data_IF_637596641802
#
_entry.id   IF_637596641802
#
_cell.length_a   1.000
_cell.length_b   1.000
_cell.length_c   1.000
_cell.angle_alpha   90.00
_cell.angle_beta   90.00
_cell.angle_gamma   90.00
#
_symmetry.space_group_name_H-M   'P 1'
#
loop_
_entity.id
_entity.type
_entity.pdbx_description
1 polymer ?
#
# COMPACT_ATOMS: atom_id res chain seq x y z
N UNK A 1 29.91 -17.93 6.42
CA UNK A 1 28.30 -18.28 5.87
C UNK A 1 27.26 -17.70 6.93
N UNK A 2 26.75 -16.88 6.51
CA UNK A 2 25.17 -16.09 7.39
C UNK A 2 24.37 -17.05 6.73
N UNK A 3 23.52 -18.37 7.44
CA UNK A 3 22.55 -19.08 7.33
C UNK A 3 21.55 -18.33 6.62
N UNK A 4 21.20 -18.38 5.47
CA UNK A 4 20.26 -17.41 4.96
C UNK A 4 18.89 -18.30 5.81
N UNK A 5 18.52 -17.59 6.76
CA UNK A 5 17.23 -17.68 6.86
C UNK A 5 16.21 -18.10 5.86
N UNK A 6 15.67 -19.59 5.48
CA UNK A 6 14.85 -20.14 4.26
C UNK A 6 13.74 -18.90 4.48
N UNK A 7 13.13 -18.64 3.92
CA UNK A 7 12.01 -17.36 3.80
C UNK A 7 10.97 -18.12 3.45
N UNK A 8 9.66 -18.46 3.99
CA UNK A 8 8.53 -19.01 3.55
C UNK A 8 8.08 -18.24 2.64
N UNK A 9 7.70 -18.92 1.24
CA UNK A 9 7.46 -18.13 -0.17
C UNK A 9 5.50 -17.57 0.21
N UNK A 10 5.11 -18.21 1.51
CA UNK A 10 3.48 -17.76 1.38
C UNK A 10 2.96 -16.01 1.26
N UNK A 11 4.03 -15.15 2.05
CA UNK A 11 3.62 -13.87 2.46
C UNK A 11 4.14 -13.06 1.20
N UNK A 12 5.34 -13.88 0.59
CA UNK A 12 6.01 -13.28 -0.68
C UNK A 12 4.89 -13.58 -1.88
N UNK A 13 3.89 -14.78 -2.12
CA UNK A 13 3.29 -14.94 -2.96
C UNK A 13 2.14 -13.80 -2.72
N UNK A 14 1.51 -13.64 -1.87
CA UNK A 14 0.95 -12.18 -1.23
C UNK A 14 1.09 -11.22 -1.26
N UNK A 15 2.25 -10.98 -1.31
CA UNK A 15 2.88 -9.37 -1.72
C UNK A 15 2.51 -9.17 -3.23
N UNK A 16 2.84 -10.31 -4.35
CA UNK A 16 2.46 -10.28 -5.52
C UNK A 16 1.12 -9.97 -5.56
N UNK A 17 -0.05 -10.80 -5.28
CA UNK A 17 -1.38 -10.99 -5.10
C UNK A 17 -1.83 -8.89 -4.89
N UNK A 18 -1.29 -8.25 -3.76
CA UNK A 18 -1.63 -7.29 -3.47
C UNK A 18 -1.01 -6.36 -4.07
N UNK A 19 0.21 -6.32 -5.11
CA UNK A 19 0.41 -5.89 -5.94
C UNK A 19 -0.36 -5.57 -7.08
N UNK A 20 -0.75 -6.97 -7.32
CA UNK A 20 -1.93 -6.93 -8.53
C UNK A 20 -2.99 -6.49 -8.30
N UNK A 21 -3.72 -6.71 -7.08
CA UNK A 21 -4.95 -5.72 -6.88
C UNK A 21 -5.06 -4.40 -6.62
N UNK A 22 -3.90 -3.84 -6.67
CA UNK A 22 -3.23 -1.99 -6.58
C UNK A 22 -3.68 -1.87 -7.99
N UNK A 23 -2.80 -2.78 -8.72
CA UNK A 23 -3.01 -2.21 -10.30
C UNK A 23 -4.26 -2.17 -10.82
N UNK A 24 -4.86 -3.45 -10.64
CA UNK A 24 -6.40 -3.50 -11.05
C UNK A 24 -7.37 -2.26 -10.39
N UNK A 25 -6.88 -1.99 -9.10
CA UNK A 25 -7.29 -0.72 -9.59
C UNK A 25 -7.32 0.54 -9.91
N UNK A 26 -6.12 0.61 -10.49
CA UNK A 26 -5.66 1.54 -10.82
C UNK A 26 -5.98 1.78 -12.36
N UNK A 27 -6.45 0.90 -12.49
CA UNK A 27 -6.85 0.34 -14.17
C UNK A 27 -8.19 1.25 -14.30
N UNK A 28 -9.10 1.36 -13.14
CA UNK A 28 -10.41 1.49 -13.32
C UNK A 28 -10.06 3.18 -12.57
N UNK A 29 -9.63 3.25 -11.67
CA UNK A 29 -9.66 4.85 -10.83
C UNK A 29 -9.04 5.78 -11.61
N UNK A 30 -7.94 5.68 -12.29
CA UNK A 30 -7.45 6.81 -12.79
C UNK A 30 -7.83 6.49 -14.40
N UNK A 31 -8.72 6.12 -14.79
CA UNK A 31 -9.16 5.94 -15.86
C UNK A 31 -10.47 7.31 -16.53
N UNK A 32 -10.28 7.71 -17.20
CA UNK A 32 -11.52 8.66 -17.58
C UNK A 32 -12.94 8.09 -17.61
N UNK A 33 -13.68 7.32 -17.17
CA UNK A 33 -14.48 5.90 -17.33
C UNK A 33 -15.09 6.43 -15.93
N UNK A 34 -16.83 6.81 -16.68
CA UNK A 34 -17.99 6.89 -15.36
C UNK A 34 -18.46 5.54 -15.41
N UNK A 35 -17.88 4.60 -14.66
CA UNK A 35 -18.24 3.46 -14.28
C UNK A 35 -19.63 3.60 -13.30
N UNK A 36 -20.04 4.28 -13.31
CA UNK A 36 -21.49 4.51 -12.37
C UNK A 36 -22.92 4.84 -13.31
N UNK A 37 -22.27 5.80 -14.51
CA UNK A 37 -23.17 6.02 -15.55
C UNK A 37 -23.80 4.82 -16.17
N UNK A 38 -23.16 3.39 -16.49
CA UNK A 38 -23.70 2.51 -17.01
C UNK A 38 -24.32 1.33 -16.49
N UNK A 39 -25.12 0.85 -17.15
CA UNK A 39 -26.49 0.04 -16.75
C UNK A 39 -25.90 -1.14 -15.83
N UNK A 40 -26.88 -1.69 -14.57
CA UNK A 40 -26.03 -2.32 -13.80
C UNK A 40 -25.94 -3.80 -14.38
N UNK A 41 -25.05 -4.62 -14.19
CA UNK A 41 -24.63 -5.66 -14.69
C UNK A 41 -23.52 -6.38 -13.97
N UNK A 42 -23.20 -7.94 -14.03
CA UNK A 42 -22.29 -8.52 -13.63
C UNK A 42 -21.28 -7.42 -14.22
N UNK A 43 -20.58 -7.17 -15.31
CA UNK A 43 -19.25 -6.81 -15.78
C UNK A 43 -19.36 -5.37 -14.62
N UNK A 44 -20.38 -4.41 -14.48
CA UNK A 44 -20.40 -3.12 -13.79
C UNK A 44 -20.01 -3.53 -12.63
N UNK A 45 -20.56 -4.66 -11.63
CA UNK A 45 -20.23 -5.45 -10.54
C UNK A 45 -18.40 -5.46 -10.12
N UNK A 46 -18.46 -6.08 -11.28
CA UNK A 46 -16.54 -6.80 -11.34
C UNK A 46 -15.82 -5.53 -11.49
N UNK A 47 -16.04 -4.47 -12.38
CA UNK A 47 -15.66 -3.08 -12.35
C UNK A 47 -15.36 -1.75 -11.11
N UNK A 48 -16.40 -2.24 -10.42
CA UNK A 48 -17.04 -1.31 -9.09
C UNK A 48 -15.88 -1.78 -8.02
N UNK A 49 -15.73 -3.46 -8.08
CA UNK A 49 -15.15 -4.21 -7.08
C UNK A 49 -13.43 -3.88 -6.97
N UNK A 50 -12.99 -3.67 -8.82
CA UNK A 50 -11.86 -3.28 -9.01
C UNK A 50 -11.34 -1.56 -8.57
N UNK A 51 -12.39 -0.85 -9.02
CA UNK A 51 -12.69 0.60 -8.85
C UNK A 51 -12.01 1.24 -7.03
N UNK A 52 -12.81 0.57 -6.48
CA UNK A 52 -12.74 0.82 -4.98
C UNK A 52 -11.67 -0.34 -3.79
N UNK A 53 -12.51 -1.54 -3.60
CA UNK A 53 -12.22 -2.77 -2.54
C UNK A 53 -10.64 -2.96 -3.34
N UNK A 54 -10.40 -3.86 -4.17
CA UNK A 54 -9.18 -4.35 -4.92
C UNK A 54 -8.16 -3.51 -4.09
N UNK A 55 -7.96 -2.36 -4.39
CA UNK A 55 -7.11 -1.60 -4.57
C UNK A 55 -6.75 -1.45 -2.98
N UNK A 56 -7.84 -1.22 -2.02
CA UNK A 56 -7.51 -1.34 -0.40
C UNK A 56 -7.29 -2.30 0.01
N UNK A 57 -7.69 -3.69 -0.04
CA UNK A 57 -7.19 -4.61 0.18
C UNK A 57 -6.05 -4.93 -0.13
N UNK A 58 -5.15 -4.94 -1.33
CA UNK A 58 -3.68 -5.04 -1.86
C UNK A 58 -3.09 -3.44 -1.06
N UNK A 59 -3.24 -2.44 -0.52
CA UNK A 59 -2.81 -1.60 0.37
C UNK A 59 -2.67 -1.97 2.08
N UNK A 60 -4.11 -2.89 2.38
CA UNK A 60 -4.08 -2.93 3.56
C UNK A 60 -3.03 -4.62 3.32
N UNK A 61 -2.87 -5.49 2.34
CA UNK A 61 -1.88 -6.40 2.92
C UNK A 61 -0.54 -6.07 2.30
N UNK A 62 0.03 -5.09 2.33
CA UNK A 62 1.44 -4.99 1.89
C UNK A 62 1.85 -3.93 2.89
N UNK A 63 0.86 -3.22 4.14
CA UNK A 63 0.78 -3.04 5.31
C UNK A 63 1.45 -4.11 6.05
N UNK A 64 0.07 -5.29 6.36
CA UNK A 64 -0.24 -6.18 6.93
C UNK A 64 1.35 -7.23 7.08
N UNK A 65 1.94 -7.26 5.61
CA UNK A 65 2.76 -7.92 5.68
C UNK A 65 4.00 -6.93 6.36
N UNK A 66 4.18 -6.20 6.46
CA UNK A 66 5.45 -5.11 6.24
C UNK A 66 5.48 -5.09 8.30
N UNK A 67 4.31 -4.35 9.30
CA UNK A 67 4.47 -4.71 10.08
C UNK A 67 4.70 -6.29 10.69
N UNK A 68 3.73 -6.71 10.34
CA UNK A 68 4.26 -8.09 10.87
C UNK A 68 5.64 -8.38 11.28
N UNK A 69 6.62 -8.46 10.28
CA UNK A 69 8.08 -8.02 10.17
C UNK A 69 8.44 -6.53 11.34
N UNK A 70 7.79 -6.12 11.11
CA UNK A 70 8.06 -4.69 12.45
C UNK A 70 8.13 -5.01 13.51
N UNK A 71 6.77 -5.34 14.06
CA UNK A 71 6.37 -6.05 15.47
C UNK A 71 7.34 -6.54 16.40
N UNK A 72 8.06 -7.49 15.78
CA UNK A 72 9.03 -8.09 16.69
C UNK A 72 10.46 -7.89 16.62
N UNK A 73 10.60 -6.33 15.70
CA UNK A 73 12.20 -5.74 15.82
C UNK A 73 12.14 -4.54 16.51
N UNK A 74 13.01 -4.52 17.25
CA UNK A 74 13.64 -3.18 18.26
C UNK A 74 14.14 -2.07 16.57
N UNK A 75 13.49 -0.98 15.94
CA UNK A 75 13.70 -0.30 15.19
C UNK A 75 14.49 1.13 16.08
N UNK A 76 15.70 1.83 16.05
CA UNK A 76 16.37 2.79 16.53
C UNK A 76 16.01 3.73 15.49
N UNK A 77 15.67 5.30 15.71
CA UNK A 77 15.64 6.02 15.11
C UNK A 77 16.60 6.19 14.12
N UNK A 78 17.89 5.85 14.18
CA UNK A 78 18.77 6.01 13.31
C UNK A 78 18.33 5.22 11.80
N UNK A 79 18.16 3.50 12.13
CA UNK A 79 17.95 2.45 11.82
C UNK A 79 16.24 2.72 10.66
N UNK A 80 15.46 3.44 11.10
CA UNK A 80 14.64 3.88 10.96
C UNK A 80 15.10 4.84 9.63
N UNK A 81 15.93 6.18 9.70
CA UNK A 81 15.91 7.10 9.12
C UNK A 81 17.10 6.21 7.97
N UNK A 82 17.71 5.75 8.37
CA UNK A 82 18.73 4.92 7.23
C UNK A 82 17.76 4.15 6.14
N UNK A 83 16.38 3.45 6.82
CA UNK A 83 15.34 3.02 5.55
C UNK A 83 15.38 4.18 4.77
N UNK A 84 14.54 4.90 5.16
CA UNK A 84 13.89 6.01 4.50
C UNK A 84 15.06 6.64 3.62
N UNK A 85 15.99 6.79 4.02
CA UNK A 85 17.22 7.02 3.26
C UNK A 85 17.27 6.32 1.42
N UNK A 86 17.12 4.87 2.23
CA UNK A 86 17.28 3.96 0.69
C UNK A 86 16.23 4.22 0.20
N UNK A 87 14.92 4.54 0.76
CA UNK A 87 13.79 4.59 -0.21
C UNK A 87 14.01 5.65 -0.87
N UNK A 88 14.02 6.69 -0.19
CA UNK A 88 14.59 7.99 -1.02
C UNK A 88 15.48 7.76 -2.29
N UNK A 89 16.07 7.49 -2.65
CA UNK A 89 16.97 6.89 -3.59
C UNK A 89 16.32 6.28 -4.67
N UNK A 90 14.99 5.18 -4.36
CA UNK A 90 14.54 4.24 -5.46
C UNK A 90 13.47 5.39 -5.68
N UNK A 91 12.76 6.23 -4.81
CA UNK A 91 11.97 7.26 -5.05
C UNK A 91 12.08 8.42 -6.28
N UNK A 92 13.89 8.77 -6.24
CA UNK A 92 14.57 10.04 -7.01
C UNK A 92 14.91 9.10 -8.61
N UNK A 93 14.97 7.79 -8.40
CA UNK A 93 15.38 6.80 -9.50
C UNK A 93 13.97 7.02 -10.52
N UNK A 94 12.95 6.78 -10.08
CA UNK A 94 11.31 6.63 -10.78
C UNK A 94 11.37 7.72 -11.39
N UNK A 95 10.93 8.83 -10.32
CA UNK A 95 10.64 10.38 -10.69
C UNK A 95 12.03 11.04 -11.80
N UNK A 96 13.36 10.25 -12.20
CA UNK A 96 14.03 11.17 -12.80
C UNK A 96 14.17 10.29 -14.28
N UNK A 97 13.47 8.98 -14.23
CA UNK A 97 12.63 8.33 -15.06
C UNK A 97 11.65 8.95 -15.38
N UNK A 98 10.56 8.89 -14.81
CA UNK A 98 9.44 9.88 -15.39
C UNK A 98 9.62 10.93 -16.00
N UNK A 99 10.81 11.89 -15.49
CA UNK A 99 11.53 13.48 -16.36
C UNK A 99 11.74 12.98 -16.82
N UNK A 100 12.74 12.34 -17.83
CA UNK A 100 13.47 11.45 -19.01
C UNK A 100 11.79 11.62 -20.20
N UNK A 101 11.16 10.66 -19.38
CA UNK A 101 9.65 10.62 -20.35
C UNK A 101 9.21 12.10 -20.37
N UNK A 102 8.80 12.52 -19.66
CA UNK A 102 8.03 14.03 -19.76
C UNK A 102 8.93 14.69 -20.70
N UNK A 103 10.25 14.74 -20.74
CA UNK A 103 10.97 15.74 -21.93
C UNK A 103 10.74 14.77 -23.62
N UNK A 104 10.51 13.24 -23.50
CA UNK A 104 10.05 12.58 -25.12
C UNK A 104 9.01 13.01 -25.37
N UNK A 105 7.86 12.88 -24.12
CA UNK A 105 6.51 12.83 -24.90
C UNK A 105 5.96 13.83 -24.88
N UNK A 106 5.94 14.86 -23.61
CA UNK A 106 5.81 16.15 -23.66
C UNK A 106 6.56 16.76 -23.03
N UNK A 107 7.12 17.35 -23.16
CA UNK A 107 8.38 18.57 -22.77
C UNK A 107 7.15 19.71 -22.27
N UNK A 108 6.35 19.93 -22.86
CA UNK A 108 5.97 21.15 -22.00
C UNK A 108 5.21 21.15 -20.54
N UNK A 109 4.79 19.82 -20.22
CA UNK A 109 4.45 19.47 -18.78
C UNK A 109 5.79 19.35 -17.83
N UNK A 110 7.26 19.42 -18.70
CA UNK A 110 8.07 19.78 -17.18
C UNK A 110 8.20 21.39 -17.03
N UNK A 111 7.74 21.37 -15.70
CA UNK A 111 7.78 22.85 -14.60
C UNK A 111 8.65 23.17 -13.87
N UNK A 112 8.40 24.21 -13.21
CA UNK A 112 9.43 24.34 -11.79
C UNK A 112 8.73 23.24 -10.66
N UNK A 113 7.36 22.53 -10.31
CA UNK A 113 6.81 21.86 -9.42
C UNK A 113 7.61 20.37 -9.70
N UNK A 114 7.97 20.40 -10.80
CA UNK A 114 8.55 19.01 -11.79
C UNK A 114 10.11 18.72 -11.00
N UNK A 115 11.05 19.62 -10.95
CA UNK A 115 12.00 19.88 -10.35
C UNK A 115 11.66 19.46 -8.62
N UNK A 116 11.04 19.89 -7.76
CA UNK A 116 10.64 19.97 -6.94
C UNK A 116 9.94 18.69 -6.14
N UNK A 117 9.14 18.16 -7.44
CA UNK A 117 8.57 16.38 -6.66
C UNK A 117 9.84 15.46 -6.81
N UNK A 118 10.56 15.84 -7.87
CA UNK A 118 11.71 15.01 -8.27
C UNK A 118 12.67 14.99 -6.90
N UNK A 119 13.35 16.29 -6.43
CA UNK A 119 13.87 16.40 -5.24
C UNK A 119 13.37 16.37 -4.14
N UNK A 120 12.07 16.05 -3.54
CA UNK A 120 11.60 16.37 -2.49
C UNK A 120 10.11 15.39 -2.60
N UNK A 121 10.25 14.04 -3.24
CA UNK A 121 9.29 13.15 -3.37
C UNK A 121 8.47 12.99 -2.13
N UNK A 122 9.28 12.58 -0.71
CA UNK A 122 8.36 12.24 0.21
C UNK A 122 7.42 13.60 0.66
N UNK A 123 8.22 14.74 0.98
CA UNK A 123 7.45 15.74 1.17
C UNK A 123 6.07 16.19 0.25
N UNK A 124 6.56 16.30 -0.55
CA UNK A 124 5.36 16.61 -2.32
C UNK A 124 4.23 15.65 -2.47
N UNK A 125 4.73 14.25 -1.45
CA UNK A 125 3.43 13.42 -1.23
C UNK A 125 3.51 12.98 -2.75
N UNK A 126 4.47 12.73 -3.12
CA UNK A 126 4.40 11.84 -4.64
C UNK A 126 3.43 10.75 -4.74
N UNK A 127 4.05 9.80 -4.03
CA UNK A 127 3.49 8.32 -3.41
C UNK A 127 2.77 8.30 -1.79
N UNK A 128 1.92 8.66 -1.70
CA UNK A 128 0.99 9.19 -0.63
C UNK A 128 1.65 7.47 0.53
N UNK A 129 1.90 6.38 0.18
CA UNK A 129 1.54 5.08 0.75
C UNK A 129 3.40 5.22 1.21
N UNK A 130 4.67 5.97 1.03
CA UNK A 130 5.30 6.29 1.02
C UNK A 130 5.88 7.26 1.76
N UNK A 131 5.70 8.35 1.78
CA UNK A 131 5.46 9.21 2.48
C UNK A 131 4.80 9.07 4.17
N UNK A 132 3.79 8.16 4.00
CA UNK A 132 3.19 7.56 5.31
C UNK A 132 3.66 6.80 5.63
N UNK A 133 4.39 6.24 5.03
CA UNK A 133 5.55 5.06 5.91
C UNK A 133 6.67 5.14 6.37
N UNK A 134 6.97 6.36 5.71
CA UNK A 134 8.33 7.22 6.30
C UNK A 134 7.82 7.64 7.56
N UNK A 135 7.00 8.96 7.43
CA UNK A 135 6.87 8.92 8.54
C UNK A 135 6.30 8.08 10.27
N UNK A 136 5.63 6.40 9.37
CA UNK A 136 5.26 5.82 10.43
C UNK A 136 6.50 5.34 10.70
N UNK A 137 7.69 5.21 9.84
CA UNK A 137 8.34 4.59 10.38
C UNK A 137 9.71 5.16 11.36
N UNK A 138 9.52 6.48 11.37
CA UNK A 138 10.26 7.19 12.47
C UNK A 138 9.60 7.18 13.65
N UNK A 139 8.41 7.12 14.00
CA UNK A 139 7.34 6.96 14.84
C UNK A 139 7.19 5.66 15.77
N UNK A 140 7.74 4.52 14.41
CA UNK A 140 7.62 3.30 15.14
C UNK A 140 8.36 2.76 16.49
N UNK A 141 9.39 3.36 16.45
CA UNK A 141 10.02 3.24 17.65
C UNK A 141 9.55 3.26 19.35
N UNK A 142 9.16 4.88 19.10
CA UNK A 142 7.95 5.13 20.12
C UNK A 142 6.96 4.65 19.98
N UNK A 143 5.88 4.40 19.34
CA UNK A 143 4.65 3.65 19.11
C UNK A 143 4.66 2.12 19.66
N UNK A 144 5.68 1.25 19.01
CA UNK A 144 6.12 0.28 19.42
C UNK A 144 6.08 -0.19 21.10
N UNK A 145 7.22 0.76 21.67
CA UNK A 145 7.67 1.01 22.76
C UNK A 145 6.28 1.36 23.37
N UNK A 146 5.88 2.11 23.36
CA UNK A 146 4.25 2.57 24.38
C UNK A 146 3.14 0.94 24.23
N UNK A 147 3.29 0.58 23.03
CA UNK A 147 2.30 -0.56 22.97
C UNK A 147 2.46 -1.68 23.73
N UNK A 148 3.97 -2.03 24.06
CA UNK A 148 4.57 -2.55 24.89
C UNK A 148 4.65 -2.51 26.13
N UNK A 149 4.72 -1.04 26.94
CA UNK A 149 4.55 -1.47 27.85
C UNK A 149 3.33 -1.13 28.30
N UNK A 150 2.41 -0.69 27.67
CA UNK A 150 0.72 -0.37 28.17
C UNK A 150 0.15 -2.23 28.91
N UNK A 151 1.15 -2.88 28.52
CA UNK A 151 0.52 -4.47 28.15
C UNK A 151 -0.91 -4.70 28.11
N UNK A 152 -1.23 -5.98 27.90
CA UNK A 152 -2.06 -7.06 26.97
C UNK A 152 -3.92 -6.56 27.57
N UNK A 153 -4.45 -5.26 28.62
CA UNK A 153 -5.32 -4.83 28.71
C UNK A 153 -5.75 -3.36 28.04
N UNK A 154 -4.54 -2.87 28.74
CA UNK A 154 -4.96 -1.06 28.11
C UNK A 154 -4.62 -0.89 26.38
N UNK A 155 -3.69 -2.00 25.99
CA UNK A 155 -3.61 -2.39 24.50
C UNK A 155 -4.98 -2.99 24.00
N UNK A 156 -5.29 -4.00 24.36
CA UNK A 156 -7.02 -4.31 24.07
C UNK A 156 -8.05 -3.04 23.59
N UNK A 157 -7.69 -2.26 24.99
CA UNK A 157 -8.83 -1.19 25.07
C UNK A 157 -8.99 -0.24 24.18
N UNK A 158 -7.54 0.02 23.99
CA UNK A 158 -7.32 1.05 22.56
C UNK A 158 -7.60 0.43 21.37
N UNK A 159 -7.25 -0.98 20.89
CA UNK A 159 -7.61 -1.77 19.94
C UNK A 159 -9.31 -1.27 19.85
N UNK A 160 -10.25 -1.66 20.56
CA UNK A 160 -11.29 -1.69 20.74
C UNK A 160 -11.93 -0.36 20.49
N UNK A 161 -11.33 0.69 21.20
CA UNK A 161 -11.82 2.27 20.82
C UNK A 161 -11.10 2.53 19.06
N UNK A 162 -10.05 2.09 18.87
CA UNK A 162 -9.90 2.89 17.67
C UNK A 162 -10.48 2.29 16.60
N UNK A 163 -11.03 0.32 16.37
CA UNK A 163 -12.22 -0.20 15.78
C UNK A 163 -14.17 0.78 15.75
N UNK A 164 -13.37 1.27 17.18
CA UNK A 164 -15.30 2.12 17.21
C UNK A 164 -14.68 3.18 16.78
N UNK A 165 -14.11 4.19 16.58
CA UNK A 165 -13.64 5.34 16.14
C UNK A 165 -13.73 5.32 14.74
N UNK A 166 -12.83 4.50 14.32
CA UNK A 166 -12.57 4.14 12.58
C UNK A 166 -13.26 3.34 11.75
N UNK A 167 -14.17 2.31 12.67
CA UNK A 167 -14.39 1.21 11.59
C UNK A 167 -15.61 1.81 12.08
N UNK A 168 -16.46 1.73 13.42
CA UNK A 168 -18.05 2.23 13.70
C UNK A 168 -18.57 2.98 13.49
N UNK A 169 -17.77 4.35 13.89
CA UNK A 169 -18.85 5.65 13.58
C UNK A 169 -18.52 6.32 12.64
N UNK A 170 -17.39 5.81 11.34
CA UNK A 170 -17.89 5.56 9.80
C UNK A 170 -18.95 5.09 9.46
N UNK A 171 -19.98 5.05 9.60
CA UNK A 171 -21.53 4.55 9.68
C UNK A 171 -22.27 5.43 9.59
N UNK A 172 -21.46 6.85 10.51
CA UNK A 172 -22.60 7.94 10.46
C UNK A 172 -22.19 9.19 9.31
N UNK A 173 -23.39 9.24 8.91
CA UNK A 173 -22.94 9.89 7.31
C UNK A 173 -22.59 11.47 7.89
N UNK A 174 -21.53 11.48 6.39
CA UNK A 174 -20.54 12.78 7.41
C UNK A 174 -19.28 12.41 8.24
N UNK A 175 -19.15 11.32 9.36
CA UNK A 175 -18.21 11.32 9.98
C UNK A 175 -16.82 11.47 9.27
N UNK A 176 -15.81 12.36 9.81
CA UNK A 176 -14.56 12.32 9.65
C UNK A 176 -13.51 12.61 10.48
N UNK A 177 -13.19 11.90 10.92
CA UNK A 177 -12.16 11.65 12.09
C UNK A 177 -10.42 11.51 11.64
N UNK A 178 -9.95 12.27 10.40
CA UNK A 178 -9.23 12.73 10.01
C UNK A 178 -8.23 11.39 9.85
N UNK A 179 -8.77 9.95 9.58
CA UNK A 179 -7.88 8.76 9.04
C UNK A 179 -7.94 8.60 7.69
N UNK A 180 -7.34 9.07 6.71
CA UNK A 180 -7.41 8.30 5.37
C UNK A 180 -6.13 7.91 4.83
N UNK A 181 -5.55 8.27 3.86
CA UNK A 181 -4.38 8.02 2.82
C UNK A 181 -3.37 8.63 3.55
N UNK A 182 -2.95 8.30 5.18
CA UNK A 182 -1.88 8.92 5.50
C UNK A 182 -1.46 8.23 6.65
N UNK A 183 -0.52 8.39 7.41
CA UNK A 183 0.14 7.74 8.96
C UNK A 183 -0.42 7.20 9.81
N UNK A 184 -1.86 8.06 9.97
CA UNK A 184 -2.90 7.21 11.30
C UNK A 184 -2.96 5.89 10.63
N UNK A 185 -3.65 5.33 9.73
CA UNK A 185 -3.86 4.36 9.46
C UNK A 185 -2.89 3.18 9.36
N UNK A 186 -1.75 3.50 9.38
CA UNK A 186 -0.94 2.78 9.78
C UNK A 186 -0.25 2.69 11.00
N UNK A 187 -0.56 3.37 12.00
CA UNK A 187 -0.81 3.48 13.36
C UNK A 187 -1.67 2.70 13.79
N UNK A 188 -3.10 2.84 12.88
CA UNK A 188 -4.42 1.50 13.33
C UNK A 188 -3.75 0.18 13.00
N UNK A 189 -3.45 0.10 11.60
CA UNK A 189 -3.45 -1.53 11.71
C UNK A 189 -1.92 -2.19 12.20
N UNK A 190 -1.18 -1.37 12.25
CA UNK A 190 -0.15 -1.47 13.57
C UNK A 190 -0.49 -1.88 14.87
N UNK A 191 -1.48 -1.38 15.27
CA UNK A 191 -1.89 -1.01 16.57
C UNK A 191 -2.65 -2.75 16.84
N UNK A 192 -3.38 -2.87 15.70
CA UNK A 192 -4.27 -4.16 15.58
C UNK A 192 -3.43 -5.70 15.60
N UNK A 193 -2.75 -5.32 14.47
CA UNK A 193 -1.71 -6.45 14.05
C UNK A 193 -0.93 -6.64 15.59
N UNK A 194 -0.14 -5.57 16.01
CA UNK A 194 1.14 -6.35 16.94
C UNK A 194 -0.04 -6.56 18.59
N UNK A 195 -1.35 -6.27 18.38
CA UNK A 195 -2.00 -7.09 19.86
C UNK A 195 -2.01 -8.73 19.48
N UNK A 196 -2.64 -8.96 17.90
CA UNK A 196 -2.73 -10.17 17.27
C UNK A 196 -1.55 -11.29 17.72
N UNK A 197 -0.36 -10.83 17.26
CA UNK A 197 0.77 -11.23 17.34
C UNK A 197 1.59 -11.32 18.87
N UNK A 198 1.66 -9.88 19.77
CA UNK A 198 2.12 -10.65 20.63
C UNK A 198 1.57 -10.90 22.14
N UNK A 199 0.09 -11.42 21.84
CA UNK A 199 -1.13 -11.59 22.80
C UNK A 199 -1.21 -13.15 22.25
N UNK A 200 -0.43 -13.53 21.38
CA UNK A 200 -1.41 -15.13 21.20
C UNK A 200 -2.57 -14.94 20.46
N UNK A 201 -3.00 -14.01 19.85
CA UNK A 201 -4.77 -13.99 19.93
C UNK A 201 -5.12 -15.26 19.01
N UNK A 202 -5.13 -16.25 19.76
CA UNK A 202 -6.31 -17.66 18.84
C UNK A 202 -7.35 -17.23 18.10
N UNK A 203 -7.35 -16.68 17.06
CA UNK A 203 -8.55 -16.71 15.98
C UNK A 203 -8.27 -17.90 15.29
N UNK A 204 -8.82 -18.69 15.34
CA UNK A 204 -8.97 -20.04 14.51
C UNK A 204 -8.79 -19.22 12.91
N UNK A 205 -8.37 -20.35 12.23
CA UNK A 205 -8.38 -20.21 10.86
C UNK A 205 -9.77 -19.76 10.33
N UNK A 206 -10.49 -20.91 11.07
CA UNK A 206 -12.35 -20.79 10.53
C UNK A 206 -12.60 -19.54 10.91
N UNK A 207 -12.59 -19.22 12.04
CA UNK A 207 -13.30 -17.82 12.39
C UNK A 207 -12.45 -16.38 11.68
N UNK A 208 -11.02 -16.39 10.94
CA UNK A 208 -10.52 -15.95 10.06
C UNK A 208 -11.38 -15.09 9.06
N UNK A 209 -11.71 -16.85 8.16
CA UNK A 209 -11.80 -17.21 6.79
C UNK A 209 -13.75 -16.28 7.27
N UNK A 210 -14.30 -16.87 7.72
CA UNK A 210 -15.38 -16.22 7.68
C UNK A 210 -15.62 -14.93 8.24
N UNK A 211 -15.12 -14.53 8.72
CA UNK A 211 -14.90 -12.54 8.68
C UNK A 211 -14.56 -12.56 7.66
N UNK A 212 -13.22 -12.95 6.94
CA UNK A 212 -13.08 -12.56 5.63
C UNK A 212 -14.47 -12.49 4.39
N UNK A 213 -15.03 -13.66 4.62
CA UNK A 213 -16.07 -13.87 3.66
C UNK A 213 -17.38 -13.20 3.98
N UNK A 214 -17.31 -12.82 5.39
CA UNK A 214 -18.64 -11.80 5.25
C UNK A 214 -18.37 -9.99 5.10
N UNK A 215 -17.26 -10.22 5.18
CA UNK A 215 -16.75 -8.41 4.61
C UNK A 215 -16.74 -8.31 3.11
N UNK A 216 -16.19 -9.74 2.53
CA UNK A 216 -16.21 -9.83 0.71
C UNK A 216 -17.37 -9.53 0.68
N UNK A 217 -18.94 -10.56 1.08
CA UNK A 217 -20.03 -10.36 1.21
C UNK A 217 -20.83 -9.16 1.15
N UNK A 218 -20.25 -8.22 2.29
CA UNK A 218 -20.83 -7.11 2.57
C UNK A 218 -19.94 -6.20 1.46
N UNK A 219 -19.11 -6.32 1.09
CA UNK A 219 -18.41 -5.16 -0.31
C UNK A 219 -19.56 -5.37 -1.70
N UNK A 220 -19.54 -7.04 -2.15
CA UNK A 220 -20.62 -7.10 -3.15
C UNK A 220 -21.99 -6.73 -2.85
N UNK A 221 -22.04 -6.96 -1.33
CA UNK A 221 -24.07 -6.34 -1.41
C UNK A 221 -24.05 -5.20 -1.83
N UNK A 222 -23.19 -4.54 -0.58
CA UNK A 222 -23.17 -2.86 -0.75
C UNK A 222 -22.91 -2.18 -2.33
N UNK A 223 -22.17 -3.00 -3.17
CA UNK A 223 -22.05 -2.61 -5.16
C UNK A 223 -23.02 -2.67 -5.27
N UNK A 224 -24.28 -4.07 -5.29
CA UNK A 224 -25.05 -4.27 -5.24
C UNK A 224 -26.34 -3.28 -5.66
N UNK A 225 -26.56 -3.10 -4.13
CA UNK A 225 -27.33 -1.58 -3.74
C UNK A 225 -27.40 -0.65 -4.08
N UNK A 226 -25.59 -0.18 -3.75
CA UNK A 226 -25.35 1.07 -4.32
C UNK A 226 -25.86 1.36 -5.80
N UNK A 227 -25.63 0.45 -6.63
CA UNK A 227 -26.19 0.15 -7.94
C UNK A 227 -27.36 0.45 -8.60
N UNK A 228 -28.56 -0.01 -7.74
CA UNK A 228 -29.78 0.06 -7.74
C UNK A 228 -30.38 1.44 -7.32
N UNK A 229 -29.62 1.71 -6.42
CA UNK A 229 -30.51 3.16 -5.32
C UNK A 229 -29.73 4.58 -6.14
N UNK A 230 -27.97 4.50 -6.69
CA UNK A 230 -27.53 5.56 -7.24
C UNK A 230 -28.07 6.41 -7.84
N UNK A 231 -28.55 7.60 -8.14
CA UNK A 231 -29.55 8.28 -8.84
C UNK A 231 -28.24 9.34 -9.84
N UNK A 232 -27.34 9.60 -9.51
CA UNK A 232 -26.08 9.74 -10.50
C UNK A 232 -25.44 11.09 -9.88
N UNK A 233 -25.50 11.46 -8.55
CA UNK A 233 -24.78 12.55 -7.75
C UNK A 233 -23.47 12.17 -7.42
N UNK A 234 -22.21 12.41 -8.16
CA UNK A 234 -20.91 11.61 -8.13
C UNK A 234 -20.57 12.36 -7.21
N UNK A 235 -20.54 13.97 -6.67
CA UNK A 235 -20.08 14.23 -5.64
C UNK A 235 -20.28 13.78 -4.11
N UNK A 236 -21.81 13.10 -3.51
CA UNK A 236 -21.79 12.28 -2.46
C UNK A 236 -21.45 10.83 -2.86
N UNK A 237 -21.27 10.30 -3.69
CA UNK A 237 -20.71 8.57 -4.31
C UNK A 237 -19.62 8.40 -2.76
N UNK A 238 -18.71 9.24 -2.36
CA UNK A 238 -17.64 8.90 -1.17
C UNK A 238 -18.12 8.76 -0.09
N UNK A 239 -19.39 9.52 -0.27
CA UNK A 239 -19.83 9.31 1.75
C UNK A 239 -20.57 7.78 1.37
N UNK A 240 -21.12 7.25 0.78
CA UNK A 240 -21.80 6.33 0.50
C UNK A 240 -21.04 4.65 0.76
N UNK A 241 -19.55 4.83 -0.54
CA UNK A 241 -18.34 4.29 -0.49
C UNK A 241 -17.14 3.91 0.61
N UNK A 242 -17.35 4.88 1.22
CA UNK A 242 -16.32 4.93 2.57
C UNK A 242 -16.62 4.30 3.60
N UNK A 243 -18.08 3.97 4.10
CA UNK A 243 -18.12 2.93 5.47
C UNK A 243 -17.17 1.34 5.03
N UNK A 244 -17.93 0.59 4.03
CA UNK A 244 -17.37 -0.17 3.60
C UNK A 244 -16.26 -0.68 2.80
N UNK A 245 -16.06 0.48 1.77
CA UNK A 245 -14.78 0.07 0.83
C UNK A 245 -13.58 1.29 1.00
N UNK A 246 -13.68 2.02 2.30
CA UNK A 246 -12.63 2.78 2.48
C UNK A 246 -11.23 2.14 2.88
N UNK A 247 -9.80 2.69 2.57
CA UNK A 247 -9.00 1.89 3.75
C UNK A 247 -9.15 2.22 4.76
N UNK A 248 -8.54 0.81 5.40
CA UNK A 248 -8.42 0.39 7.16
C UNK A 248 -10.37 -0.20 7.38
N UNK A 249 -11.56 0.39 6.88
CA UNK A 249 -12.68 0.13 6.94
C UNK A 249 -12.71 -1.71 7.40
N UNK A 250 -13.84 -1.39 7.90
CA UNK A 250 -14.11 -2.88 8.93
C UNK A 250 -13.79 -4.25 7.96
N UNK A 251 -14.96 -4.21 6.81
CA UNK A 251 -14.93 -5.11 5.60
C UNK A 251 -13.68 -5.31 4.90
N UNK A 252 -12.64 -4.37 4.64
CA UNK A 252 -11.57 -4.55 3.77
C UNK A 252 -10.56 -5.01 4.82
N UNK A 253 -10.62 -4.34 6.13
CA UNK A 253 -9.70 -5.41 7.13
C UNK A 253 -10.32 -6.70 7.35
N UNK A 254 -11.20 -6.85 7.49
CA UNK A 254 -11.37 -8.47 7.45
C UNK A 254 -11.33 -9.39 6.24
N UNK A 255 -11.49 -8.87 5.09
CA UNK A 255 -11.25 -9.68 3.78
C UNK A 255 -9.22 -9.32 4.09
N UNK A 256 -8.70 -8.74 4.34
CA UNK A 256 -7.22 -8.77 4.16
C UNK A 256 -6.64 -9.17 5.39
N UNK A 257 -6.88 -9.50 6.91
CA UNK A 257 -6.77 -10.13 8.18
C UNK A 257 -7.07 -11.70 7.25
N UNK A 258 -7.98 -11.96 6.62
CA UNK A 258 -8.27 -13.31 5.92
C UNK A 258 -7.69 -13.78 5.59
N UNK A 259 -6.94 -13.32 4.03
CA UNK A 259 -6.07 -13.45 3.45
C UNK A 259 -4.69 -13.68 3.54
N UNK A 260 -4.22 -12.78 4.75
CA UNK A 260 -3.21 -12.49 5.34
C UNK A 260 -2.91 -13.76 6.18
N UNK A 261 -4.01 -14.06 6.80
CA UNK A 261 -3.77 -15.79 7.53
C UNK A 261 -3.63 -16.85 6.72
N UNK A 262 -4.50 -16.77 5.72
CA UNK A 262 -4.56 -17.93 4.86
C UNK A 262 -2.80 -18.14 4.10
N UNK A 263 -2.32 -17.13 3.61
CA UNK A 263 -0.82 -16.93 2.89
C UNK A 263 0.08 -16.99 4.42
N UNK A 264 0.08 -16.89 5.54
CA UNK A 264 0.68 -17.10 6.42
C UNK A 264 0.69 -18.22 6.56
N UNK A 265 -0.12 -19.32 6.51
CA UNK A 265 -0.35 -20.82 7.13
C UNK A 265 0.37 -22.09 5.68
N UNK A 266 0.54 -21.14 4.90
CA UNK A 266 1.51 -21.59 3.28
C UNK A 266 2.22 -21.75 3.63
N UNK A 267 3.10 -23.02 3.47
CA UNK A 267 4.50 -23.47 3.61
C UNK A 267 5.19 -23.73 2.41
N UNK A 268 5.72 -22.96 1.82
CA UNK A 268 6.34 -23.70 0.86
C UNK A 268 7.52 -22.85 0.60
N UNK A 269 8.46 -22.91 -0.44
CA UNK A 269 9.65 -22.32 -1.01
C UNK A 269 9.68 -21.91 -2.22
N UNK A 270 10.01 -20.92 -3.11
CA UNK A 270 9.79 -20.83 -4.54
C UNK A 270 11.03 -19.81 -4.59
N UNK A 271 12.25 -19.80 -5.48
CA UNK A 271 13.16 -18.18 -5.93
C UNK A 271 12.28 -18.17 -6.63
N UNK A 272 11.71 -18.41 -7.45
CA UNK A 272 10.51 -17.48 -8.16
C UNK A 272 9.77 -16.55 -7.72
N UNK A 273 9.00 -17.07 -6.99
CA UNK A 273 8.07 -16.31 -6.06
C UNK A 273 8.70 -15.42 -5.20
N UNK A 274 9.69 -15.59 -4.67
CA UNK A 274 10.52 -14.67 -3.75
C UNK A 274 10.72 -13.76 -4.56
N UNK A 275 11.66 -13.95 -5.72
CA UNK A 275 12.61 -12.64 -7.18
C UNK A 275 11.07 -11.88 -7.42
N UNK A 276 10.12 -12.45 -7.50
CA UNK A 276 8.99 -11.75 -8.55
C UNK A 276 8.22 -10.51 -7.67
N UNK A 277 8.16 -11.39 -5.65
CA UNK A 277 7.75 -10.66 -4.79
C UNK A 277 8.96 -9.41 -4.25
N UNK A 278 10.04 -9.47 -4.58
CA UNK A 278 11.15 -8.83 -4.31
C UNK A 278 10.87 -7.21 -5.33
N UNK A 279 10.15 -7.41 -6.87
CA UNK A 279 9.87 -6.36 -7.36
C UNK A 279 8.24 -5.50 -6.78
N UNK A 280 7.76 -6.56 -5.75
CA UNK A 280 5.94 -5.79 -6.25
C UNK A 280 5.93 -3.89 -5.83
N UNK A 281 7.08 -3.62 -4.62
CA UNK A 281 7.04 -2.26 -4.34
C UNK A 281 7.85 -1.48 -5.73
N UNK A 282 8.67 -2.04 -6.34
CA UNK A 282 8.83 -1.40 -7.76
C UNK A 282 7.46 -0.94 -8.49
N UNK A 283 7.08 -1.90 -8.71
CA UNK A 283 5.48 -1.63 -9.86
C UNK A 283 4.48 -1.03 -9.43
N UNK A 284 4.58 -1.05 -7.50
CA UNK A 284 3.34 0.40 -7.20
C UNK A 284 3.95 1.80 -7.76
N UNK A 285 5.57 1.69 -7.42
CA UNK A 285 5.86 3.41 -7.91
C UNK A 285 5.94 3.52 -9.19
N UNK A 286 5.98 2.31 -10.10
CA UNK A 286 5.70 2.79 -11.83
C UNK A 286 4.78 3.57 -11.94
N UNK A 287 3.79 2.39 -11.63
CA UNK A 287 2.34 2.33 -11.92
C UNK A 287 1.92 3.75 -11.46
N UNK A 288 2.24 4.17 -10.59
CA UNK A 288 1.73 4.84 -9.41
C UNK A 288 2.34 6.94 -9.57
N UNK A 289 3.37 6.54 -10.29
CA UNK A 289 3.99 7.58 -10.55
C UNK A 289 3.02 8.50 -11.39
N UNK A 290 2.80 10.04 -10.74
CA UNK A 290 1.99 10.89 -11.66
C UNK A 290 1.85 11.15 -12.94
N UNK A 291 2.96 11.29 -13.74
CA UNK A 291 2.85 11.16 -14.95
C UNK A 291 2.84 9.83 -15.91
N UNK A 292 3.59 8.80 -15.67
CA UNK A 292 3.69 7.68 -15.96
C UNK A 292 1.95 6.49 -15.82
N UNK A 293 1.45 6.92 -14.77
CA UNK A 293 -0.05 6.81 -14.41
C UNK A 293 -0.77 7.39 -15.47
N UNK A 294 -0.52 8.77 -15.77
CA UNK A 294 -1.67 9.42 -16.84
C UNK A 294 -1.45 8.52 -17.88
N UNK A 295 0.14 8.51 -18.40
CA UNK A 295 0.50 7.75 -19.49
C UNK A 295 -0.59 6.20 -19.77
N UNK A 296 -0.36 5.81 -18.96
CA UNK A 296 -0.40 4.15 -18.66
C UNK A 296 -1.71 4.30 -18.51
N UNK A 297 -2.53 4.96 -18.05
CA UNK A 297 -4.29 4.95 -17.86
C UNK A 297 -5.45 5.35 -18.40
N UNK A 298 -4.93 6.68 -19.22
CA UNK A 298 -5.33 7.71 -19.93
C UNK A 298 -4.83 7.83 -21.68
N UNK A 299 -4.17 6.98 -21.85
CA UNK A 299 -3.57 7.07 -23.24
C UNK A 299 -3.22 5.89 -23.51
N UNK A 300 -2.42 4.57 -22.63
CA UNK A 300 -1.94 3.45 -23.43
C UNK A 300 -2.99 2.26 -23.15
N UNK A 301 -3.71 2.35 -21.88
CA UNK A 301 -4.42 1.42 -21.55
C UNK A 301 -5.78 1.98 -20.73
N UNK A 302 -6.51 2.81 -21.66
CA UNK A 302 -8.29 3.66 -21.23
C UNK A 302 -9.20 2.36 -21.03
N UNK A 303 -9.60 2.38 -20.07
CA UNK A 303 -10.75 1.43 -19.89
C UNK A 303 -12.13 1.83 -20.79
N UNK A 304 -12.37 2.72 -20.91
CA UNK A 304 -13.14 3.37 -21.79
C UNK A 304 -13.38 2.84 -23.29
N UNK A 305 -12.35 2.59 -23.90
CA UNK A 305 -12.12 2.42 -25.05
C UNK A 305 -12.76 0.48 -25.27
N UNK A 306 -12.44 -0.24 -24.55
CA UNK A 306 -12.82 -1.60 -24.43
C UNK A 306 -14.35 -2.02 -23.42
N UNK A 307 -14.15 -0.91 -22.26
CA UNK A 307 -15.40 -1.58 -21.34
C UNK A 307 -16.44 -2.30 -22.26
N UNK A 308 -16.93 -1.63 -23.39
CA UNK A 308 -18.27 -2.17 -24.50
C UNK A 308 -17.89 -2.89 -25.14
N UNK A 309 -16.47 -4.30 -24.83
CA UNK A 309 -16.22 -4.68 -25.49
C UNK A 309 -16.83 -6.27 -24.58
N UNK A 310 -17.64 -7.02 -25.35
CA UNK A 310 -18.03 -8.50 -24.95
C UNK A 310 -16.41 -9.28 -24.14
N UNK A 311 -15.70 -9.07 -24.45
CA UNK A 311 -14.76 -9.58 -23.71
C UNK A 311 -13.88 -8.46 -22.98
N UNK A 312 -14.60 -7.42 -22.23
CA UNK A 312 -13.51 -6.54 -21.59
C UNK A 312 -13.01 -6.90 -20.20
N UNK A 313 -14.05 -7.86 -19.50
CA UNK A 313 -13.32 -8.47 -18.58
C UNK A 313 -12.06 -8.90 -18.74
N UNK A 314 -11.76 -9.83 -19.82
CA UNK A 314 -10.30 -10.67 -20.25
C UNK A 314 -9.63 -9.72 -20.83
N UNK A 315 -9.73 -8.63 -21.21
CA UNK A 315 -9.11 -7.78 -21.53
C UNK A 315 -8.45 -6.97 -20.89
N UNK A 316 -9.11 -6.68 -19.78
CA UNK A 316 -8.75 -5.63 -18.37
C UNK A 316 -7.67 -6.86 -17.76
N UNK A 317 -7.84 -7.81 -17.44
CA UNK A 317 -7.07 -9.20 -16.64
C UNK A 317 -5.65 -9.11 -17.33
N UNK A 318 -6.05 -8.98 -18.92
CA UNK A 318 -4.50 -9.37 -19.56
C UNK A 318 -3.87 -8.43 -19.59
N UNK A 319 -4.57 -6.83 -19.79
CA UNK A 319 -4.39 -5.99 -19.35
C UNK A 319 -2.82 -5.65 -17.98
N UNK A 320 -3.92 -5.83 -16.97
CA UNK A 320 -2.77 -5.67 -15.51
C UNK A 320 -2.14 -6.47 -15.87
N UNK A 321 -1.86 -7.94 -16.67
CA UNK A 321 -1.30 -8.65 -16.09
C UNK A 321 0.24 -7.97 -16.89
N UNK A 322 0.01 -7.57 -18.36
CA UNK A 322 0.90 -7.43 -18.97
C UNK A 322 2.24 -6.36 -18.28
N UNK A 323 1.34 -5.03 -17.87
CA UNK A 323 1.86 -4.05 -16.90
C UNK A 323 2.33 -4.29 -15.68
N UNK A 324 1.68 -5.26 -14.62
CA UNK A 324 2.53 -6.44 -13.75
C UNK A 324 3.53 -6.25 -14.66
N UNK A 325 3.74 -7.63 -15.47
CA UNK A 325 5.17 -7.71 -15.58
C UNK A 325 6.52 -6.99 -16.42
N UNK A 326 5.63 -6.32 -17.06
CA UNK A 326 6.72 -4.84 -17.77
C UNK A 326 7.04 -4.02 -16.45
N UNK A 327 6.45 -3.98 -15.55
CA UNK A 327 6.97 -2.87 -14.44
C UNK A 327 7.80 -3.80 -13.50
N UNK A 328 7.53 -5.09 -13.41
CA UNK A 328 8.03 -5.98 -12.75
C UNK A 328 9.61 -6.29 -13.79
N UNK A 329 9.54 -6.31 -14.92
CA UNK A 329 10.77 -6.37 -15.65
C UNK A 329 11.68 -5.14 -15.66
N UNK A 330 11.11 -3.44 -15.06
CA UNK A 330 11.43 -2.08 -15.23
C UNK A 330 12.61 -2.23 -14.00
N UNK A 331 11.72 -3.05 -12.74
CA UNK A 331 11.87 -2.77 -11.55
C UNK A 331 13.46 -3.68 -11.13
N UNK A 332 13.19 -5.01 -11.91
CA UNK A 332 14.51 -5.69 -11.76
C UNK A 332 15.77 -5.05 -12.63
N UNK A 333 15.69 -4.60 -13.55
CA UNK A 333 16.43 -4.26 -14.20
C UNK A 333 17.09 -3.02 -13.24
N UNK A 334 16.31 -2.09 -12.83
CA UNK A 334 16.29 -0.80 -12.00
C UNK A 334 18.02 -1.60 -10.72
N UNK A 335 16.80 -2.58 -9.71
CA UNK A 335 17.85 -3.38 -9.08
C UNK A 335 18.96 -3.30 -9.51
N UNK A 336 19.36 -4.72 -10.58
CA UNK A 336 20.55 -4.73 -10.89
C UNK A 336 21.63 -3.42 -11.25
N UNK A 337 20.82 -2.55 -11.66
CA UNK A 337 21.82 -1.45 -12.22
C UNK A 337 22.12 -0.44 -10.12
N UNK A 338 21.12 -0.67 -9.89
CA UNK A 338 21.46 -0.04 -8.41
C UNK A 338 22.26 -0.54 -7.22
N UNK A 339 22.36 -1.88 -7.15
CA UNK A 339 23.30 -2.77 -6.43
C UNK A 339 24.96 -2.85 -7.12
N UNK A 340 25.13 -2.76 -9.02
CA UNK A 340 26.27 -2.85 -9.11
C UNK A 340 26.91 -1.21 -9.07
N UNK A 341 25.81 0.18 -9.42
CA UNK A 341 26.77 1.70 -9.37
C UNK A 341 26.33 2.47 -8.04
N UNK A 342 25.49 2.23 -7.39
CA UNK A 342 24.76 3.11 -6.10
C UNK A 342 24.76 3.05 -4.78
N UNK A 343 24.47 1.37 -4.67
CA UNK A 343 23.99 0.87 -3.24
C UNK A 343 25.13 1.47 -1.60
N UNK A 344 26.55 0.71 -2.17
CA UNK A 344 28.36 1.01 -1.91
C UNK A 344 28.29 2.63 -1.60
N UNK A 345 27.83 2.96 -2.16
CA UNK A 345 28.39 4.17 -2.62
C UNK A 345 26.96 5.08 -1.49
N UNK A 346 25.90 5.02 -1.42
CA UNK A 346 25.21 6.10 -1.53
C UNK A 346 24.39 5.43 0.40
N UNK A 347 25.35 4.03 0.74
CA UNK A 347 24.95 3.30 2.57
C UNK A 347 26.42 4.06 2.59
N UNK A 348 27.53 4.28 2.26
CA UNK A 348 28.60 4.82 2.96
C UNK A 348 28.26 6.36 2.92
N UNK A 349 27.47 7.06 2.56
CA UNK A 349 27.25 8.69 2.60
C UNK A 349 26.29 8.60 3.67
N UNK A 350 25.29 7.86 3.67
CA UNK A 350 24.32 7.78 5.03
C UNK A 350 25.12 7.11 6.16
N UNK A 351 26.07 6.79 6.00
CA UNK A 351 26.59 6.37 7.25
C UNK A 351 27.97 7.28 7.81
N UNK A 352 28.24 8.62 6.83
CA UNK A 352 29.24 9.80 6.95
C UNK A 352 28.34 11.43 7.62
N UNK A 353 26.69 11.33 7.05
CA UNK A 353 25.96 12.22 7.65
C UNK A 353 25.48 11.79 8.69
N UNK A 354 25.31 10.48 9.00
CA UNK A 354 25.04 10.17 10.45
C UNK A 354 25.46 8.56 10.78
N UNK A 355 26.61 9.10 11.63
CA UNK A 355 27.80 8.04 12.18
C UNK A 355 26.73 7.29 13.40
N UNK A 356 27.76 5.97 12.94
CA UNK A 356 27.18 5.31 13.98
C UNK A 356 27.68 5.78 15.17
N UNK A 357 26.67 5.91 16.55
CA UNK A 357 27.80 6.41 17.72
C UNK A 357 28.13 5.07 18.38
N UNK A 358 29.65 5.14 18.67
CA UNK A 358 30.00 4.80 19.82
C UNK A 358 29.39 4.69 20.99
N UNK A 359 29.36 3.33 21.44
CA UNK A 359 28.77 2.94 22.71
C UNK A 359 28.35 4.36 23.58
N UNK A 360 27.06 4.77 24.26
CA UNK A 360 27.28 5.61 25.40
C UNK A 360 26.84 7.04 25.19
N UNK A 361 25.64 8.13 25.24
CA UNK A 361 25.51 8.89 25.10
C UNK A 361 24.14 9.53 24.79
N UNK A 362 23.54 9.78 26.08
CA UNK A 362 21.90 10.07 25.93
C UNK A 362 22.37 11.22 24.85
N UNK A 363 20.99 11.96 24.74
CA UNK A 363 20.50 13.32 23.59
C UNK A 363 20.64 14.47 24.03
N UNK A 364 21.85 15.18 23.99
CA UNK A 364 22.10 16.52 24.06
C UNK A 364 21.26 17.11 22.68
N UNK A 365 20.15 17.15 22.21
CA UNK A 365 19.97 17.75 20.98
C UNK A 365 19.90 19.47 21.27
N UNK A 366 19.75 20.11 22.19
CA UNK A 366 19.68 21.49 22.62
C UNK A 366 21.00 22.01 22.98
N UNK A 367 22.19 21.59 22.05
CA UNK A 367 23.64 22.41 22.17
C UNK A 367 23.91 23.71 20.79
N UNK A 368 23.11 23.45 20.03
CA UNK A 368 23.14 24.07 18.93
C UNK A 368 22.03 24.89 18.48
N UNK A 369 20.85 25.54 19.62
CA UNK A 369 20.16 25.95 18.93
C UNK A 369 20.67 27.43 19.95
#
# INVERSE_FOLDING_TARGET
MKTEKNRESGLELLRIIAIILIVSHHLVVHCPFDLWAEPFCLKRLFFQFLYRASGKIGIALFLLITVWFLADKEISLRQAAKKIWSLWSILFFWNLSSLVLQFIIDPTSVIASTWLDLLFPLTRNEWWYVSSYSVFMLLLPFVRTSLQKMGKRSHLQLCILMIVLWGLLRFVPGANLGMGLNFVGFCYVFTLLAYYKWYSLRLSRFTLNVAGLLGLFAIVIWNAILSAVWVGDSDNLPIYLEPVQDEWSIPILAVSFALFGLFRGMHFHSKIVNHIASASFGVYLITEQPFIRKQLWFNWVNLSVFYNDKYAILLSVLSIFVVFCVATVLELVRKSLYRVAVDRLWTKLFDRVWPKKSSDGYWNVFAVL
#
